data_IF_346171327790
#
_entry.id   IF_346171327790
#
_cell.length_a   1.000
_cell.length_b   1.000
_cell.length_c   1.000
_cell.angle_alpha   90.00
_cell.angle_beta   90.00
_cell.angle_gamma   90.00
#
_symmetry.space_group_name_H-M   'P 1'
#
loop_
_entity.id
_entity.type
_entity.pdbx_description
1 polymer ?
#
# COMPACT_ATOMS: atom_id res chain seq x y z
N UNK A 1 -25.85 25.71 52.33
CA UNK A 1 -24.20 25.16 52.08
C UNK A 1 -23.23 25.40 52.71
N UNK A 2 -22.54 24.71 53.90
CA UNK A 2 -21.50 25.18 54.58
C UNK A 2 -20.46 25.97 53.91
N UNK A 3 -19.99 26.80 54.23
CA UNK A 3 -18.68 27.63 53.98
C UNK A 3 -17.47 26.22 52.91
N UNK A 4 -17.68 25.69 53.84
CA UNK A 4 -16.31 24.98 53.59
C UNK A 4 -16.98 23.66 52.52
N UNK A 5 -18.01 23.22 52.35
CA UNK A 5 -18.68 22.22 51.10
C UNK A 5 -18.39 23.23 49.94
N UNK A 6 -18.80 24.37 50.32
CA UNK A 6 -18.67 25.34 49.00
C UNK A 6 -16.90 25.76 48.34
N UNK A 7 -16.20 25.20 49.64
CA UNK A 7 -14.58 25.56 48.65
C UNK A 7 -14.14 24.06 48.53
N UNK A 8 -14.84 23.00 49.12
CA UNK A 8 -14.43 21.64 48.25
C UNK A 8 -14.79 21.58 47.16
N UNK A 9 -16.02 21.94 47.40
CA UNK A 9 -16.88 21.82 45.36
C UNK A 9 -16.20 22.36 44.66
N UNK A 10 -15.18 23.68 45.13
CA UNK A 10 -14.39 24.66 44.35
C UNK A 10 -12.87 24.00 44.13
N UNK A 11 -12.56 23.20 44.26
CA UNK A 11 -11.38 22.79 44.84
C UNK A 11 -11.54 21.22 43.70
N UNK A 12 -12.88 20.50 44.15
CA UNK A 12 -13.04 19.39 43.32
C UNK A 12 -13.27 19.38 41.51
N UNK A 13 -14.05 21.14 41.51
CA UNK A 13 -14.28 21.12 40.30
C UNK A 13 -12.57 21.89 39.27
N UNK A 14 -11.62 22.25 40.20
CA UNK A 14 -10.71 22.64 39.71
C UNK A 14 -9.63 21.48 39.40
N UNK A 15 -9.36 20.55 40.34
CA UNK A 15 -9.11 19.04 40.15
C UNK A 15 -9.59 18.76 38.62
N UNK A 16 -10.99 18.39 38.26
CA UNK A 16 -11.59 17.97 37.43
C UNK A 16 -11.64 18.39 36.03
N UNK A 17 -11.38 20.13 36.10
CA UNK A 17 -11.30 20.79 34.97
C UNK A 17 -9.29 20.57 34.49
N UNK A 18 -8.57 20.13 35.72
CA UNK A 18 -6.79 19.95 35.51
C UNK A 18 -6.86 18.90 34.67
N UNK A 19 -7.37 17.38 35.12
CA UNK A 19 -8.25 16.00 34.48
C UNK A 19 -8.05 16.44 32.92
N UNK A 20 -9.31 16.91 33.22
CA UNK A 20 -9.78 16.95 31.94
C UNK A 20 -8.58 17.86 30.47
N UNK A 21 -8.15 18.80 31.08
CA UNK A 21 -7.13 19.27 30.08
C UNK A 21 -5.96 18.68 30.41
N UNK A 22 -5.64 17.55 30.81
CA UNK A 22 -4.42 16.92 30.64
C UNK A 22 -4.88 15.70 29.89
N UNK A 23 -5.97 15.18 29.99
CA UNK A 23 -6.55 13.93 28.96
C UNK A 23 -6.84 14.53 27.76
N UNK A 24 -7.42 15.68 27.04
CA UNK A 24 -6.97 16.71 25.94
C UNK A 24 -5.94 16.69 25.35
N UNK A 25 -5.08 16.83 26.37
CA UNK A 25 -3.68 17.19 25.75
C UNK A 25 -2.93 16.16 25.50
N UNK A 26 -2.81 14.96 26.29
CA UNK A 26 -2.77 13.38 26.11
C UNK A 26 -3.05 12.91 25.17
N UNK A 27 -4.73 12.75 24.43
CA UNK A 27 -5.16 12.61 23.57
C UNK A 27 -4.49 13.33 21.84
N UNK A 28 -4.44 14.75 22.00
CA UNK A 28 -3.94 15.03 20.83
C UNK A 28 -2.38 15.12 20.58
N UNK A 29 -1.60 14.73 21.83
CA UNK A 29 -0.69 14.24 21.56
C UNK A 29 -0.51 12.65 20.81
N UNK A 30 -0.91 11.62 21.71
CA UNK A 30 -1.27 10.29 20.92
C UNK A 30 -2.25 10.28 19.63
N UNK A 31 -2.70 11.65 19.32
CA UNK A 31 -3.90 11.43 17.89
C UNK A 31 -3.38 11.09 16.68
N UNK A 32 -2.07 11.23 16.09
CA UNK A 32 -1.26 11.16 14.99
C UNK A 32 -1.12 9.47 15.10
N UNK A 33 -0.85 9.10 16.05
CA UNK A 33 -0.26 7.59 16.17
C UNK A 33 -2.02 6.95 16.24
N UNK A 34 -2.75 7.39 16.79
CA UNK A 34 -4.17 6.78 16.68
C UNK A 34 -4.83 6.42 15.29
N UNK A 35 -4.48 7.74 14.95
CA UNK A 35 -4.93 8.17 12.97
C UNK A 35 -4.58 6.83 12.16
N UNK A 36 -3.35 6.65 12.29
CA UNK A 36 -2.37 6.02 11.39
C UNK A 36 -3.38 3.74 11.89
N UNK A 37 -3.06 3.45 13.17
CA UNK A 37 -3.56 2.84 13.38
C UNK A 37 -5.25 2.23 12.62
N UNK A 38 -6.08 3.23 13.12
CA UNK A 38 -7.58 3.72 12.32
C UNK A 38 -7.30 3.73 10.96
N UNK A 39 -6.37 4.47 10.33
CA UNK A 39 -6.64 4.55 8.57
C UNK A 39 -5.68 3.50 7.93
N UNK A 40 -4.89 2.52 9.19
CA UNK A 40 -4.17 1.06 8.22
C UNK A 40 -5.40 0.22 8.15
N UNK A 41 -6.50 0.24 9.73
CA UNK A 41 -7.68 -0.44 9.60
C UNK A 41 -9.16 -0.31 8.58
N UNK A 42 -8.79 1.23 8.21
CA UNK A 42 -10.53 1.59 7.22
C UNK A 42 -9.76 1.15 6.01
N UNK A 43 -7.98 1.41 5.18
CA UNK A 43 -7.94 1.46 4.03
C UNK A 43 -7.69 -0.07 3.67
N UNK A 44 -7.50 -1.16 4.28
CA UNK A 44 -7.07 -2.22 4.40
C UNK A 44 -8.25 -3.26 4.22
N UNK A 45 -9.40 -2.90 5.00
CA UNK A 45 -10.06 -3.46 5.02
C UNK A 45 -11.49 -3.20 4.03
N UNK A 46 -11.08 -2.15 3.44
CA UNK A 46 -11.98 -1.47 2.35
C UNK A 46 -11.47 -2.30 1.64
N UNK A 47 -9.76 -2.10 1.10
CA UNK A 47 -8.97 -3.03 -0.19
C UNK A 47 -9.81 -4.20 -0.31
N UNK A 48 -9.73 -5.51 0.90
CA UNK A 48 -9.96 -6.47 0.76
C UNK A 48 -11.38 -6.64 0.38
N UNK A 49 -12.05 -5.64 0.83
CA UNK A 49 -13.46 -6.27 0.24
C UNK A 49 -13.62 -6.01 -0.86
N UNK A 50 -12.99 -4.94 -1.32
CA UNK A 50 -13.37 -4.26 -2.88
C UNK A 50 -12.61 -5.20 -3.85
N UNK A 51 -11.67 -5.43 -3.26
CA UNK A 51 -10.73 -6.09 -4.73
C UNK A 51 -10.51 -7.32 -4.58
N UNK A 52 -10.69 -7.80 -3.66
CA UNK A 52 -10.30 -8.95 -2.86
C UNK A 52 -11.63 -10.20 -2.43
N UNK A 53 -12.72 -9.48 -2.33
CA UNK A 53 -13.78 -10.13 -2.34
C UNK A 53 -13.88 -10.87 -0.47
N UNK A 54 -13.42 -10.26 0.14
CA UNK A 54 -12.76 -10.52 1.20
C UNK A 54 -13.23 -10.00 2.62
N UNK A 55 -14.02 -9.93 3.70
CA UNK A 55 -14.18 -9.14 4.74
C UNK A 55 -13.33 -9.31 5.91
N UNK A 56 -12.24 -10.62 6.22
CA UNK A 56 -11.91 -10.66 7.58
C UNK A 56 -10.16 -10.05 7.36
N UNK A 57 -10.25 -9.26 7.75
CA UNK A 57 -8.89 -8.45 7.45
C UNK A 57 -7.89 -8.86 8.53
N UNK A 58 -8.03 -9.73 10.00
CA UNK A 58 -7.53 -10.11 10.34
C UNK A 58 -6.77 -11.11 10.25
N UNK A 59 -7.05 -12.12 9.23
CA UNK A 59 -6.69 -13.68 8.77
C UNK A 59 -5.92 -12.61 7.63
N UNK A 60 -6.15 -11.36 6.94
CA UNK A 60 -5.57 -11.24 5.67
C UNK A 60 -4.08 -10.03 5.53
N UNK A 61 -3.95 -9.40 7.04
CA UNK A 61 -3.30 -8.09 7.14
C UNK A 61 -2.16 -8.54 7.93
N UNK A 62 -1.25 -8.10 8.44
CA UNK A 62 -0.05 -7.83 9.59
C UNK A 62 -0.83 -7.35 10.69
N UNK A 63 -0.61 -7.53 12.06
CA UNK A 63 -1.52 -7.58 12.98
C UNK A 63 -0.97 -6.16 13.69
N UNK A 64 -2.17 -5.34 13.50
CA UNK A 64 -2.21 -4.04 13.94
C UNK A 64 -2.71 -3.94 15.38
N UNK A 65 -1.62 -3.68 16.72
CA UNK A 65 -1.91 -3.76 18.31
C UNK A 65 -2.87 -3.00 18.37
N UNK A 66 -3.61 -1.76 17.74
CA UNK A 66 -4.83 -1.34 18.24
C UNK A 66 -6.13 -2.49 17.91
N UNK A 67 -6.00 -3.51 17.40
CA UNK A 67 -6.97 -4.48 16.66
C UNK A 67 -8.06 -4.77 18.29
N UNK A 68 -7.74 -4.82 18.93
CA UNK A 68 -8.35 -4.83 20.67
C UNK A 68 -9.36 -3.54 20.96
N UNK A 69 -9.15 -2.44 20.66
CA UNK A 69 -9.48 -1.34 20.71
C UNK A 69 -10.50 -1.18 19.17
N UNK A 70 -10.39 -1.31 18.16
CA UNK A 70 -11.14 -0.63 16.92
C UNK A 70 -12.33 -1.26 16.82
N UNK A 71 -12.99 -0.39 16.67
CA UNK A 71 -14.24 -0.64 15.75
C UNK A 71 -14.86 -0.37 14.30
N UNK A 72 -14.77 -0.90 13.42
CA UNK A 72 -15.07 -0.99 11.96
C UNK A 72 -16.22 -1.15 11.35
N UNK A 73 -17.10 -0.43 11.02
CA UNK A 73 -18.60 -0.13 10.10
C UNK A 73 -18.09 -0.23 8.55
N UNK A 74 -19.23 -1.08 7.96
CA UNK A 74 -18.94 -0.82 6.01
C UNK A 74 -20.06 -0.41 5.81
N UNK A 75 -19.90 0.76 5.14
CA UNK A 75 -21.39 1.06 4.38
C UNK A 75 -21.84 0.63 3.19
N UNK A 76 -23.07 0.46 2.61
CA UNK A 76 -23.46 -0.20 1.58
C UNK A 76 -22.67 0.02 -0.03
N UNK A 77 -22.32 1.76 0.41
CA UNK A 77 -21.01 1.80 -1.00
C UNK A 77 -20.00 1.33 -0.96
N UNK A 78 -19.66 0.51 0.07
CA UNK A 78 -18.28 0.01 0.29
C UNK A 78 -17.41 0.87 1.35
N UNK A 79 -17.70 1.76 1.62
CA UNK A 79 -17.18 2.95 2.51
C UNK A 79 -16.76 2.10 3.57
N UNK A 80 -15.75 2.15 4.29
CA UNK A 80 -15.33 2.06 5.57
C UNK A 80 -14.92 2.68 6.21
N UNK A 81 -15.16 2.89 7.70
CA UNK A 81 -14.88 3.85 8.95
C UNK A 81 -14.26 2.62 9.64
N UNK A 82 -13.45 3.66 10.32
CA UNK A 82 -12.44 2.74 11.83
C UNK A 82 -12.33 4.07 12.75
N UNK A 83 -12.74 3.35 14.21
CA UNK A 83 -12.67 3.97 15.19
C UNK A 83 -11.85 3.83 16.32
N UNK A 84 -11.05 3.98 17.13
CA UNK A 84 -11.40 4.31 18.60
C UNK A 84 -11.81 4.02 19.45
N UNK A 85 -12.40 2.71 20.00
CA UNK A 85 -13.84 2.56 20.96
C UNK A 85 -15.12 3.23 20.46
N UNK A 86 -14.91 3.26 18.89
CA UNK A 86 -16.45 3.58 18.29
C UNK A 86 -16.21 5.37 17.98
N UNK A 87 -15.23 6.11 18.13
CA UNK A 87 -15.84 7.68 18.84
C UNK A 87 -14.56 8.30 18.82
N UNK A 88 -13.16 7.85 18.58
CA UNK A 88 -12.10 8.65 18.43
C UNK A 88 -11.15 8.16 17.61
N UNK A 89 -10.58 8.93 16.59
CA UNK A 89 -9.54 8.87 15.81
C UNK A 89 -10.04 8.29 14.34
N UNK A 90 -11.65 8.84 14.57
CA UNK A 90 -11.97 8.12 12.75
C UNK A 90 -11.23 8.24 11.85
N UNK A 91 -11.27 7.10 10.87
CA UNK A 91 -10.50 7.20 9.70
C UNK A 91 -11.81 6.44 8.49
N UNK A 92 -11.66 7.12 7.72
CA UNK A 92 -12.23 6.85 6.66
C UNK A 92 -11.69 6.56 5.68
N UNK A 93 -12.24 4.94 4.39
CA UNK A 93 -11.88 4.85 3.12
C UNK A 93 -13.02 4.54 2.22
N UNK A 94 -12.68 4.96 1.40
CA UNK A 94 -13.82 5.23 0.09
C UNK A 94 -13.30 4.31 -1.03
N UNK A 95 -14.24 3.10 -2.04
CA UNK A 95 -13.60 2.96 -2.48
C UNK A 95 -13.55 3.83 -3.80
N UNK A 96 -13.05 3.67 -5.01
CA UNK A 96 -12.83 3.66 -6.16
C UNK A 96 -13.12 3.51 -7.35
N UNK A 97 -13.93 2.94 -8.40
CA UNK A 97 -14.02 2.10 -9.31
C UNK A 97 -12.85 1.57 -10.00
N UNK A 98 -12.62 0.85 -10.12
CA UNK A 98 -11.22 0.59 -10.69
C UNK A 98 -9.83 1.23 -10.18
N UNK A 99 -9.43 1.76 -9.22
CA UNK A 99 -8.45 2.80 -8.62
C UNK A 99 -8.20 2.31 -7.16
N UNK A 100 -8.84 0.72 -6.72
CA UNK A 100 -9.23 0.63 -5.35
C UNK A 100 -9.56 1.33 -4.23
N UNK A 101 -8.92 1.26 -3.01
CA UNK A 101 -9.83 2.41 -1.43
C UNK A 101 -8.54 3.51 -1.21
N UNK A 102 -9.04 4.50 -1.40
CA UNK A 102 -8.72 5.51 -0.52
C UNK A 102 -8.72 6.26 0.26
N UNK A 103 -8.24 6.71 1.48
CA UNK A 103 -8.07 7.65 2.85
C UNK A 103 -8.91 8.95 2.61
N UNK A 104 -9.86 9.10 3.06
CA UNK A 104 -10.28 10.47 2.99
C UNK A 104 -10.94 10.94 2.00
N UNK A 105 -10.92 12.38 1.28
CA UNK A 105 -11.77 12.78 0.00
C UNK A 105 -10.82 12.13 -1.13
N UNK A 106 -11.41 11.67 -1.97
CA UNK A 106 -10.31 11.00 -3.06
C UNK A 106 -10.45 12.01 -4.42
N UNK A 107 -9.66 12.28 -5.02
CA UNK A 107 -8.99 13.07 -6.37
C UNK A 107 -10.01 12.55 -6.85
N UNK A 108 -10.68 13.16 -8.06
CA UNK A 108 -11.36 12.77 -9.26
C UNK A 108 -10.07 12.24 -10.41
N UNK A 109 -10.41 11.09 -10.62
CA UNK A 109 -10.03 10.15 -11.40
C UNK A 109 -10.48 9.95 -13.09
N UNK A 110 -9.87 9.57 -13.87
CA UNK A 110 -10.42 9.37 -14.65
C UNK A 110 -11.08 7.48 -14.71
N UNK A 111 -12.15 7.35 -15.48
CA UNK A 111 -12.57 5.55 -15.40
C UNK A 111 -11.44 4.67 -16.27
N UNK A 112 -11.42 3.97 -16.03
CA UNK A 112 -10.11 2.93 -15.93
C UNK A 112 -10.29 2.28 -17.10
N UNK A 113 -10.01 2.41 -18.36
CA UNK A 113 -9.78 1.69 -19.47
C UNK A 113 -9.90 0.13 -19.52
N UNK A 114 -11.24 -0.48 -20.02
CA UNK A 114 -10.96 -2.01 -20.26
C UNK A 114 -10.10 -2.86 -20.33
N UNK A 115 -9.20 -4.13 -20.00
CA UNK A 115 -8.45 -4.84 -20.32
C UNK A 115 -9.04 -5.88 -20.69
N UNK A 116 -8.30 -6.51 -22.13
CA UNK A 116 -8.65 -7.55 -22.79
C UNK A 116 -8.19 -9.06 -21.90
N UNK A 117 -8.43 -9.64 -22.00
CA UNK A 117 -7.64 -10.49 -20.74
C UNK A 117 -6.73 -11.60 -22.59
N UNK A 118 -7.08 -11.81 -23.73
CA UNK A 118 -6.35 -12.36 -24.74
C UNK A 118 -5.26 -12.42 -25.34
N UNK A 119 -3.87 -10.93 -24.17
CA UNK A 119 -2.56 -10.41 -24.28
C UNK A 119 -1.90 -11.32 -23.34
N UNK A 120 -3.09 -11.92 -21.87
CA UNK A 120 -2.21 -12.62 -21.15
C UNK A 120 -1.89 -13.69 -21.09
N UNK A 121 -0.17 -13.73 -21.21
CA UNK A 121 0.56 -14.94 -21.63
C UNK A 121 0.27 -16.26 -20.03
N UNK A 122 -0.79 -15.75 -19.27
CA UNK A 122 -0.68 -16.81 -17.95
C UNK A 122 -1.99 -17.25 -17.98
N UNK A 123 -3.09 -16.38 -17.24
CA UNK A 123 -4.38 -16.05 -17.26
C UNK A 123 -4.98 -17.59 -17.42
N UNK A 124 -5.08 -17.39 -18.94
CA UNK A 124 -6.00 -19.12 -19.06
C UNK A 124 -5.24 -20.20 -19.47
N UNK A 125 -3.85 -20.40 -19.10
CA UNK A 125 -2.94 -21.46 -19.36
C UNK A 125 -4.03 -22.77 -18.15
N UNK A 126 -3.52 -23.81 -19.11
CA UNK A 126 -4.22 -25.14 -18.37
C UNK A 126 -2.87 -25.54 -17.89
N UNK A 127 -3.08 -26.36 -16.36
CA UNK A 127 -2.18 -26.51 -15.54
C UNK A 127 -1.30 -27.67 -16.40
N UNK A 128 -0.05 -27.64 -16.41
CA UNK A 128 0.68 -28.84 -17.14
C UNK A 128 1.15 -29.49 -15.72
N UNK A 129 0.24 -29.84 -14.69
CA UNK A 129 1.05 -30.61 -13.69
C UNK A 129 2.20 -31.16 -13.55
N UNK A 130 3.68 -30.82 -13.11
CA UNK A 130 4.19 -31.55 -12.73
C UNK A 130 4.46 -32.29 -11.48
N UNK A 131 4.19 -33.77 -11.38
CA UNK A 131 4.05 -34.34 -9.67
C UNK A 131 5.00 -33.68 -8.74
N UNK A 132 6.82 -33.35 -9.27
CA UNK A 132 7.88 -33.16 -8.61
C UNK A 132 7.28 -31.49 -8.24
N UNK A 133 7.02 -30.70 -8.71
CA UNK A 133 6.86 -29.39 -8.59
C UNK A 133 5.81 -29.13 -8.08
N UNK A 134 4.74 -30.49 -8.09
CA UNK A 134 3.04 -30.34 -7.24
C UNK A 134 3.49 -30.68 -5.73
N UNK A 135 4.20 -31.95 -5.40
CA UNK A 135 4.71 -31.74 -4.26
C UNK A 135 5.52 -31.16 -3.32
N UNK A 136 6.67 -30.34 -4.12
CA UNK A 136 6.99 -29.05 -3.45
C UNK A 136 6.29 -27.60 -3.31
N UNK A 137 5.37 -27.68 -3.81
CA UNK A 137 4.13 -26.57 -3.93
C UNK A 137 3.76 -27.04 -2.45
N UNK A 138 2.97 -28.53 -2.26
CA UNK A 138 2.21 -28.94 -0.76
C UNK A 138 3.17 -29.08 0.08
N UNK A 139 4.45 -28.77 0.13
CA UNK A 139 5.65 -28.82 0.97
C UNK A 139 5.54 -27.26 1.63
N UNK A 140 5.91 -26.55 0.47
CA UNK A 140 5.70 -25.34 0.72
C UNK A 140 4.14 -24.39 1.65
N UNK A 141 3.03 -25.23 1.54
CA UNK A 141 2.07 -25.01 2.17
C UNK A 141 1.80 -25.39 3.54
N UNK A 142 3.12 -26.57 4.17
CA UNK A 142 3.05 -26.65 5.23
C UNK A 142 2.44 -28.33 5.30
N UNK A 143 2.91 -29.30 4.32
CA UNK A 143 2.31 -30.31 4.28
C UNK A 143 3.89 -31.22 5.07
N UNK A 144 3.19 -31.67 5.94
CA UNK A 144 3.91 -32.32 7.25
C UNK A 144 4.25 -31.38 8.48
N UNK A 145 3.58 -30.15 8.77
CA UNK A 145 3.07 -29.51 9.57
C UNK A 145 2.12 -30.05 10.40
N UNK A 146 2.20 -29.10 11.80
CA UNK A 146 1.06 -29.17 12.02
C UNK A 146 -0.36 -27.49 11.62
N UNK A 147 -0.89 -27.85 12.47
CA UNK A 147 -1.92 -26.48 12.42
C UNK A 147 -1.35 -24.89 12.54
N UNK A 148 -0.86 -25.18 13.55
CA UNK A 148 0.31 -23.75 13.90
C UNK A 148 1.25 -23.38 13.09
N UNK A 149 2.06 -24.28 12.47
CA UNK A 149 2.98 -24.21 11.21
C UNK A 149 2.27 -23.94 10.27
N UNK A 150 1.50 -24.54 10.07
CA UNK A 150 0.26 -23.88 8.62
C UNK A 150 0.11 -22.60 8.31
N UNK A 151 -0.55 -22.18 9.77
CA UNK A 151 -1.04 -21.03 10.12
C UNK A 151 0.08 -19.59 10.01
N UNK A 152 1.47 -20.27 10.49
CA UNK A 152 2.43 -19.36 10.73
C UNK A 152 3.12 -19.09 9.27
N UNK A 153 3.19 -20.17 8.28
CA UNK A 153 3.40 -20.31 6.97
C UNK A 153 2.76 -19.21 6.50
N UNK A 154 1.07 -18.96 6.44
CA UNK A 154 0.67 -18.31 5.91
C UNK A 154 0.57 -17.99 4.54
N UNK A 155 0.90 -19.44 3.69
CA UNK A 155 1.01 -19.57 2.01
C UNK A 155 -0.46 -19.12 1.68
N UNK A 156 -0.98 -18.30 0.63
CA UNK A 156 -2.20 -17.88 0.31
C UNK A 156 -2.28 -18.73 -1.08
N UNK A 157 -0.99 -18.21 -2.08
CA UNK A 157 -0.74 -18.76 -3.60
C UNK A 157 0.28 -19.28 -3.70
N UNK A 158 0.53 -20.03 -4.50
CA UNK A 158 2.19 -20.63 -5.25
C UNK A 158 1.33 -20.72 -6.95
N UNK A 159 2.01 -20.24 -7.98
CA UNK A 159 2.00 -20.38 -9.16
C UNK A 159 3.59 -20.68 -9.58
N UNK A 160 3.80 -21.74 -10.63
CA UNK A 160 4.90 -21.89 -10.57
C UNK A 160 4.96 -21.70 -12.67
N UNK A 161 5.73 -21.23 -13.44
CA UNK A 161 6.14 -21.28 -14.90
C UNK A 161 7.30 -21.66 -14.84
N UNK A 162 7.67 -22.80 -15.71
CA UNK A 162 8.56 -23.07 -16.49
C UNK A 162 8.79 -22.98 -17.78
N UNK A 163 9.48 -22.15 -18.57
CA UNK A 163 9.61 -21.59 -19.87
C UNK A 163 8.38 -20.94 -20.18
N UNK A 164 7.70 -20.18 -19.63
CA UNK A 164 6.39 -19.79 -19.94
C UNK A 164 4.83 -20.99 -19.98
N UNK A 165 5.13 -22.06 -19.21
CA UNK A 165 4.44 -22.67 -19.46
C UNK A 165 4.05 -22.89 -17.37
N UNK A 166 2.54 -22.97 -17.24
CA UNK A 166 2.04 -23.07 -16.18
C UNK A 166 2.09 -24.53 -15.46
N UNK A 167 3.19 -24.76 -14.68
CA UNK A 167 3.79 -26.05 -14.27
C UNK A 167 3.23 -26.63 -12.62
N UNK A 168 2.45 -25.91 -12.33
CA UNK A 168 1.65 -26.17 -10.92
C UNK A 168 1.65 -24.74 -10.27
N UNK A 169 0.10 -24.89 -9.26
CA UNK A 169 -1.00 -24.12 -8.59
C UNK A 169 -0.91 -24.58 -7.40
N UNK A 170 -1.22 -23.92 -6.50
CA UNK A 170 -2.16 -23.95 -5.08
C UNK A 170 -2.52 -23.06 -4.45
N UNK A 171 -4.08 -23.01 -4.00
CA UNK A 171 -4.27 -22.13 -3.26
C UNK A 171 -5.09 -22.63 -1.76
N UNK A 172 -4.17 -21.57 -1.11
CA UNK A 172 -5.35 -21.72 0.58
C UNK A 172 -6.56 -22.19 0.79
N UNK A 173 -7.15 -22.39 1.79
CA UNK A 173 -8.82 -22.69 1.94
C UNK A 173 -9.15 -21.08 1.73
N UNK A 174 -10.19 -20.96 1.04
CA UNK A 174 -10.62 -19.89 0.24
C UNK A 174 -10.13 -18.75 -0.01
N UNK A 175 -8.89 -19.22 -0.49
CA UNK A 175 -8.08 -18.66 -1.92
C UNK A 175 -8.26 -19.12 -3.57
N UNK A 176 -8.50 -18.30 -4.29
CA UNK A 176 -8.21 -19.52 -5.59
C UNK A 176 -7.55 -18.77 -6.74
N UNK A 177 -7.48 -18.89 -7.97
CA UNK A 177 -6.77 -18.31 -8.76
C UNK A 177 -7.29 -16.79 -9.43
N UNK A 178 -8.55 -16.52 -8.72
CA UNK A 178 -9.30 -15.50 -9.42
C UNK A 178 -9.13 -14.61 -8.00
N UNK A 179 -8.79 -15.15 -6.22
CA UNK A 179 -8.53 -13.93 -5.60
C UNK A 179 -7.52 -13.08 -5.98
N UNK A 180 -7.59 -11.96 -5.62
CA UNK A 180 -6.89 -10.95 -5.80
C UNK A 180 -5.36 -11.06 -4.36
N UNK A 181 -3.96 -10.77 -4.93
CA UNK A 181 -3.18 -10.46 -3.91
C UNK A 181 -2.52 -9.32 -3.78
N UNK A 182 -2.55 -8.79 -2.62
CA UNK A 182 -2.14 -7.29 -2.31
C UNK A 182 -0.37 -7.55 -2.36
N UNK A 183 0.45 -6.98 -3.46
CA UNK A 183 2.01 -7.12 -4.12
C UNK A 183 2.71 -6.47 -2.46
N UNK A 184 2.30 -5.83 -1.95
CA UNK A 184 2.89 -4.78 -1.34
C UNK A 184 4.76 -4.28 -1.96
N UNK A 185 5.59 -4.64 -1.19
CA UNK A 185 6.75 -4.27 -1.90
C UNK A 185 7.03 -4.77 -3.39
N UNK A 186 5.95 -6.22 -3.73
CA UNK A 186 6.63 -6.43 -5.27
C UNK A 186 5.93 -5.69 -6.38
N UNK A 187 5.08 -4.74 -5.76
CA UNK A 187 5.23 -3.58 -6.34
C UNK A 187 6.21 -2.38 -6.79
N UNK A 188 6.90 -2.30 -6.33
CA UNK A 188 8.13 -1.50 -6.54
C UNK A 188 8.70 -1.93 -7.84
N UNK A 189 9.10 -3.20 -8.07
CA UNK A 189 9.81 -3.81 -9.36
C UNK A 189 8.64 -3.38 -10.46
N UNK A 190 7.41 -3.28 -10.13
CA UNK A 190 6.64 -2.64 -11.55
C UNK A 190 6.80 -1.61 -11.77
N UNK A 191 6.86 -1.00 -10.45
CA UNK A 191 7.26 0.41 -10.67
C UNK A 191 9.00 0.76 -11.54
N UNK A 192 9.41 -0.26 -11.87
CA UNK A 192 10.71 0.04 -12.39
C UNK A 192 10.64 -0.70 -13.65
N UNK A 193 9.17 -1.67 -14.00
CA UNK A 193 9.02 -1.90 -15.29
C UNK A 193 8.28 -0.45 -15.79
N UNK A 194 7.62 -0.17 -15.52
CA UNK A 194 7.46 1.28 -15.44
C UNK A 194 8.24 2.27 -16.14
N UNK A 195 9.23 2.38 -15.39
CA UNK A 195 10.48 3.44 -15.51
C UNK A 195 11.71 3.18 -16.91
N UNK A 196 11.38 1.75 -16.95
CA UNK A 196 12.11 1.07 -18.28
C UNK A 196 11.15 1.26 -19.31
N UNK A 197 9.89 1.07 -19.54
CA UNK A 197 9.10 1.37 -20.45
C UNK A 197 9.50 2.64 -21.01
N UNK A 198 8.96 3.81 -20.06
CA UNK A 198 9.30 4.79 -20.05
C UNK A 198 10.93 5.66 -20.63
N UNK A 199 11.44 4.85 -20.06
CA UNK A 199 12.84 5.19 -21.15
C UNK A 199 13.15 4.83 -22.76
N UNK A 200 12.61 3.53 -22.35
CA UNK A 200 12.42 3.23 -24.00
C UNK A 200 11.95 3.79 -25.15
N UNK A 201 10.83 4.84 -24.80
CA UNK A 201 10.01 5.43 -25.11
C UNK A 201 10.35 7.23 -25.36
N UNK A 202 11.77 7.24 -24.60
CA UNK A 202 12.40 8.53 -24.09
C UNK A 202 12.42 9.61 -23.88
N UNK A 203 11.11 9.25 -22.75
CA UNK A 203 9.71 9.92 -21.79
C UNK A 203 11.03 10.28 -20.96
N UNK A 204 11.77 9.44 -20.77
CA UNK A 204 12.60 9.57 -18.87
C UNK A 204 14.10 9.43 -19.40
N UNK A 205 14.62 10.39 -19.25
CA UNK A 205 16.19 9.83 -18.66
C UNK A 205 16.27 9.78 -17.22
N UNK A 206 17.36 8.79 -16.77
CA UNK A 206 17.85 8.30 -15.40
C UNK A 206 18.98 8.87 -14.54
N UNK A 207 18.94 9.92 -15.44
CA UNK A 207 20.38 11.09 -14.85
C UNK A 207 19.94 12.11 -14.94
N UNK A 208 18.29 12.11 -15.12
CA UNK A 208 17.39 13.84 -15.01
C UNK A 208 16.85 14.07 -13.19
N UNK A 209 17.77 15.13 -13.23
CA UNK A 209 17.50 16.05 -11.69
C UNK A 209 16.49 16.94 -12.31
N UNK A 210 16.30 17.86 -11.09
CA UNK A 210 15.20 18.96 -10.85
C UNK A 210 13.82 18.36 -10.94
N UNK A 211 13.65 17.08 -10.16
CA UNK A 211 12.57 16.70 -10.40
C UNK A 211 11.21 16.86 -9.56
N UNK A 212 11.49 17.67 -8.89
CA UNK A 212 10.37 18.17 -8.13
C UNK A 212 10.33 20.11 -7.76
N UNK A 213 9.48 20.66 -7.78
CA UNK A 213 9.66 21.99 -8.01
C UNK A 213 10.03 22.91 -6.74
N UNK A 214 9.50 22.26 -5.52
CA UNK A 214 9.81 22.63 -4.07
C UNK A 214 10.98 22.20 -3.69
N UNK A 215 12.21 21.29 -4.29
CA UNK A 215 13.35 20.99 -4.44
C UNK A 215 14.31 22.15 -4.77
N UNK A 216 14.03 22.99 -3.71
CA UNK A 216 14.73 24.35 -4.22
C UNK A 216 16.82 24.54 -3.08
N UNK A 217 17.15 23.33 -2.55
CA UNK A 217 17.95 23.07 -1.89
C UNK A 217 18.87 22.07 -2.76
N UNK A 218 19.51 21.21 -2.06
CA UNK A 218 20.74 20.42 -2.74
C UNK A 218 19.70 18.71 -3.09
N UNK A 219 18.48 18.80 -2.62
CA UNK A 219 17.52 17.60 -3.25
C UNK A 219 17.17 17.82 -4.61
N UNK A 220 17.51 18.96 -5.20
CA UNK A 220 17.47 19.43 -6.53
C UNK A 220 18.39 18.40 -7.77
N UNK A 221 18.87 17.51 -7.06
CA UNK A 221 20.53 17.16 -7.92
C UNK A 221 19.85 16.03 -7.74
N UNK A 222 19.00 15.01 -6.77
CA UNK A 222 18.08 13.45 -6.99
C UNK A 222 17.66 13.37 -8.37
N UNK A 223 18.58 12.27 -9.38
CA UNK A 223 17.93 12.21 -10.27
C UNK A 223 16.53 11.12 -10.15
N UNK A 224 16.34 10.36 -10.90
CA UNK A 224 15.60 9.01 -11.04
C UNK A 224 16.16 8.27 -11.10
N UNK A 225 17.02 7.80 -11.18
CA UNK A 225 18.60 6.80 -10.86
C UNK A 225 18.36 6.63 -9.47
N UNK A 226 18.57 7.57 -8.63
CA UNK A 226 18.81 7.85 -7.39
C UNK A 226 17.71 7.48 -6.60
N UNK A 227 16.21 7.89 -6.87
CA UNK A 227 14.87 7.23 -6.52
C UNK A 227 15.25 5.94 -6.83
N UNK A 228 15.26 5.26 -8.18
CA UNK A 228 15.34 3.75 -8.55
C UNK A 228 16.06 3.10 -8.03
N UNK A 229 17.22 3.35 -7.44
CA UNK A 229 18.06 2.57 -6.62
C UNK A 229 17.78 2.95 -5.59
N UNK A 230 17.39 3.80 -4.77
CA UNK A 230 16.70 3.92 -3.36
C UNK A 230 18.05 4.45 -2.53
N UNK A 231 18.69 5.68 -3.25
CA UNK A 231 19.88 6.41 -3.24
C UNK A 231 19.24 8.15 -2.89
N UNK A 232 18.44 8.15 -2.64
CA UNK A 232 17.87 9.49 -2.26
C UNK A 232 18.48 10.59 -1.54
N UNK A 233 18.99 9.83 -0.59
CA UNK A 233 19.78 10.59 0.40
C UNK A 233 18.77 11.19 1.69
N UNK A 234 17.96 10.77 1.15
CA UNK A 234 16.49 11.39 2.07
C UNK A 234 16.15 11.10 3.29
N UNK A 235 16.05 11.62 4.86
CA UNK A 235 15.39 11.31 6.12
C UNK A 235 14.77 10.26 5.88
N UNK A 236 14.37 8.54 6.00
CA UNK A 236 13.37 8.06 5.81
C UNK A 236 14.09 6.74 6.72
N UNK A 237 12.57 6.71 7.49
CA UNK A 237 12.45 5.35 8.70
C UNK A 237 11.19 4.04 8.17
N UNK A 238 11.85 3.56 7.59
CA UNK A 238 10.92 2.42 6.81
C UNK A 238 10.36 1.03 8.19
N UNK A 239 10.49 1.17 9.29
CA UNK A 239 9.61 0.40 10.50
C UNK A 239 8.61 0.91 10.61
N UNK A 240 7.66 -0.34 10.26
CA UNK A 240 6.30 -0.07 10.28
C UNK A 240 5.55 -0.06 11.26
N UNK A 241 6.60 0.65 12.29
CA UNK A 241 5.33 0.75 14.08
C UNK A 241 5.03 1.94 13.64
N UNK A 242 3.73 2.63 14.66
CA UNK A 242 2.86 3.45 14.13
C UNK A 242 3.43 4.88 14.29
N UNK A 243 3.33 6.05 13.70
CA UNK A 243 3.60 6.85 13.62
C UNK A 243 5.28 7.34 13.02
N UNK A 244 5.55 6.34 12.49
CA UNK A 244 6.91 6.51 11.72
C UNK A 244 6.58 7.04 9.88
N UNK A 245 7.04 7.51 9.81
CA UNK A 245 6.89 8.55 8.32
C UNK A 245 6.76 7.59 7.48
N UNK A 246 6.64 6.00 7.56
CA UNK A 246 6.17 5.00 6.25
C UNK A 246 4.94 4.80 6.79
N UNK A 247 4.50 4.25 7.77
CA UNK A 247 3.22 4.59 8.74
C UNK A 247 2.14 6.03 8.38
N UNK A 248 2.98 7.20 8.70
CA UNK A 248 2.46 8.40 8.53
C UNK A 248 1.78 8.73 6.95
N UNK A 249 3.15 8.57 6.45
CA UNK A 249 2.87 8.43 4.55
C UNK A 249 1.64 7.49 4.55
N UNK A 250 1.61 6.11 4.82
CA UNK A 250 0.31 5.53 4.08
C UNK A 250 -0.64 5.95 4.77
N UNK A 251 -1.13 6.35 5.84
CA UNK A 251 -2.36 5.98 6.75
C UNK A 251 -2.50 7.37 7.21
N UNK A 252 -2.01 8.78 6.61
CA UNK A 252 -2.52 9.80 7.42
C UNK A 252 -2.24 11.19 5.94
N UNK A 253 -1.36 10.83 5.03
CA UNK A 253 -0.81 11.62 4.14
C UNK A 253 -1.80 11.51 3.00
N UNK A 254 -2.30 12.29 2.10
CA UNK A 254 -3.28 12.57 1.21
C UNK A 254 -2.35 12.53 -0.12
N UNK A 255 -1.26 12.89 -0.09
CA UNK A 255 -0.11 12.80 -1.09
C UNK A 255 0.89 12.59 -0.46
N UNK A 256 1.49 11.26 -1.23
CA UNK A 256 2.34 10.49 -0.16
C UNK A 256 3.66 10.69 -0.60
N UNK A 257 3.30 10.64 -2.32
CA UNK A 257 4.65 11.01 -3.20
C UNK A 257 5.26 12.92 -2.35
N UNK A 258 4.07 13.10 -1.98
CA UNK A 258 4.69 15.01 -1.29
C UNK A 258 5.18 14.95 0.03
N UNK A 259 4.45 14.11 0.74
CA UNK A 259 4.92 13.47 2.22
C UNK A 259 6.71 13.28 2.06
N UNK A 260 6.58 12.43 1.21
CA UNK A 260 8.03 11.92 1.53
C UNK A 260 9.18 12.62 0.84
N UNK A 261 8.60 13.57 -0.40
CA UNK A 261 9.58 14.84 -0.62
C UNK A 261 9.62 15.76 0.00
N UNK A 262 8.94 15.98 1.21
CA UNK A 262 9.06 17.02 1.96
C UNK A 262 10.30 16.41 3.12
N UNK A 263 10.96 15.41 3.21
CA UNK A 263 11.60 14.84 4.22
C UNK A 263 13.03 15.45 3.62
N UNK A 264 13.89 16.06 4.76
CA UNK A 264 15.08 16.70 4.49
C UNK A 264 15.99 15.22 4.47
N UNK A 265 17.08 16.02 3.80
CA UNK A 265 18.30 15.35 3.52
C UNK A 265 19.07 14.76 4.43
N UNK A 266 19.57 13.13 4.81
CA UNK A 266 20.41 12.75 6.00
C UNK A 266 21.80 12.27 5.49
N UNK A 267 21.61 12.06 3.77
CA UNK A 267 22.93 11.95 3.38
C UNK A 267 22.56 12.45 2.48
N UNK A 268 24.32 12.12 1.94
CA UNK A 268 25.04 13.33 0.48
C UNK A 268 23.72 12.10 -0.77
N UNK A 269 23.62 12.95 -1.64
CA UNK A 269 22.90 12.07 -2.38
C UNK A 269 23.66 11.22 -3.56
N UNK A 270 23.14 9.68 -3.59
CA UNK A 270 24.30 8.94 -3.88
C UNK A 270 24.82 8.31 -3.24
N UNK A 271 25.41 8.53 -1.82
CA UNK A 271 26.37 7.98 -1.48
C UNK A 271 25.73 6.66 -0.49
N UNK A 272 24.20 6.43 -0.05
CA UNK A 272 24.03 5.41 0.60
C UNK A 272 23.03 5.11 0.08
N UNK A 273 22.75 3.91 0.16
CA UNK A 273 21.45 3.29 -0.31
C UNK A 273 21.23 2.44 0.94
N UNK A 274 19.74 3.55 1.36
CA UNK A 274 18.22 3.06 2.22
C UNK A 274 17.38 2.73 1.48
N UNK A 275 16.79 1.71 2.08
CA UNK A 275 15.27 1.15 1.73
C UNK A 275 14.45 1.82 1.99
N UNK A 276 13.88 2.53 0.78
CA UNK A 276 12.60 3.58 0.99
C UNK A 276 11.27 3.53 0.35
N UNK A 277 10.18 2.77 0.51
CA UNK A 277 8.94 2.95 0.22
C UNK A 277 8.55 4.80 -0.30
N UNK A 278 8.95 5.41 0.47
CA UNK A 278 9.22 7.24 0.18
C UNK A 278 9.35 7.12 -1.32
N UNK A 279 10.92 6.70 -1.09
CA UNK A 279 11.68 6.92 -3.01
C UNK A 279 10.89 6.52 -3.76
N UNK A 280 10.19 5.52 -3.51
CA UNK A 280 9.57 4.83 -4.49
C UNK A 280 7.95 5.38 -4.95
N UNK A 281 7.40 6.35 -4.41
CA UNK A 281 6.17 6.84 -4.29
C UNK A 281 6.43 7.96 -4.98
N UNK A 282 8.19 8.45 -4.77
CA UNK A 282 8.32 9.77 -5.50
C UNK A 282 8.51 9.67 -6.86
N UNK A 283 9.37 8.60 -7.17
CA UNK A 283 9.35 8.09 -8.39
C UNK A 283 8.16 8.01 -9.30
N UNK A 284 7.04 7.00 -9.12
CA UNK A 284 5.80 6.83 -9.77
C UNK A 284 5.11 8.57 -9.94
N UNK A 285 5.09 9.26 -8.96
CA UNK A 285 4.77 10.72 -8.89
C UNK A 285 5.91 11.28 -10.18
N UNK A 286 6.65 11.21 -9.65
CA UNK A 286 7.43 11.96 -11.04
C UNK A 286 7.38 11.25 -12.75
N UNK A 287 7.24 9.94 -12.66
CA UNK A 287 7.38 9.07 -14.13
C UNK A 287 5.86 9.98 -14.24
N UNK A 288 5.19 10.30 -13.96
CA UNK A 288 3.62 10.54 -14.40
C UNK A 288 3.86 11.93 -14.48
N UNK A 289 4.06 12.95 -14.41
CA UNK A 289 4.61 14.18 -14.03
C UNK A 289 5.35 13.92 -15.18
N UNK A 290 6.41 13.84 -15.76
CA UNK A 290 7.30 13.67 -16.75
C UNK A 290 6.57 13.25 -17.86
N UNK A 291 5.47 11.98 -18.27
CA UNK A 291 4.88 11.80 -19.37
C UNK A 291 3.85 12.89 -19.02
N UNK A 292 3.50 13.84 -18.63
CA UNK A 292 1.99 14.61 -18.90
C UNK A 292 1.04 13.85 -19.12
N UNK A 293 0.73 12.59 -17.85
CA UNK A 293 -0.21 11.32 -17.36
C UNK A 293 -0.86 11.57 -16.73
N UNK A 294 -1.89 10.93 -16.57
CA UNK A 294 -2.63 10.48 -14.81
C UNK A 294 -2.03 8.66 -15.06
N UNK A 295 -2.75 8.45 -13.74
CA UNK A 295 -2.50 7.25 -13.50
C UNK A 295 -2.85 6.06 -14.53
N UNK A 296 -3.92 6.45 -15.58
CA UNK A 296 -4.13 5.72 -16.95
C UNK A 296 -2.69 4.86 -17.51
N UNK A 297 -1.51 5.78 -17.32
CA UNK A 297 -0.20 5.50 -17.63
C UNK A 297 -0.27 3.75 -17.39
N UNK A 298 -0.19 3.73 -16.78
CA UNK A 298 0.16 2.27 -16.00
C UNK A 298 -0.67 1.26 -16.34
N UNK A 299 -2.13 1.68 -16.69
CA UNK A 299 -2.90 0.57 -18.11
C UNK A 299 -2.10 0.85 -19.21
N UNK A 300 -2.06 1.62 -19.92
CA UNK A 300 -1.47 1.76 -21.27
C UNK A 300 -0.50 0.98 -21.13
N UNK A 301 0.85 1.47 -20.35
CA UNK A 301 2.01 0.81 -20.79
C UNK A 301 2.47 -0.16 -20.26
N UNK A 302 2.03 -0.75 -19.22
CA UNK A 302 2.19 -2.42 -18.85
C UNK A 302 1.01 -3.24 -18.95
N UNK A 303 -0.24 -3.37 -18.11
CA UNK A 303 -1.18 -4.03 -17.99
C UNK A 303 -2.28 -4.40 -18.68
N UNK A 304 -2.98 -3.18 -20.20
CA UNK A 304 -2.96 -3.75 -21.06
C UNK A 304 -1.78 -4.61 -21.97
N UNK A 305 -1.19 -4.07 -22.65
CA UNK A 305 -0.11 -4.72 -23.87
C UNK A 305 -0.02 -6.29 -22.81
N UNK A 306 -0.13 -6.26 -20.99
CA UNK A 306 -0.05 -7.74 -20.73
C UNK A 306 -0.91 -8.65 -20.25
N UNK A 307 -1.99 -8.21 -20.95
CA UNK A 307 -3.93 -8.37 -20.74
C UNK A 307 -4.16 -8.41 -18.99
N UNK A 308 -2.85 -8.05 -18.51
CA UNK A 308 -3.14 -7.82 -16.51
C UNK A 308 -5.28 -7.57 -16.33
N UNK A 309 -5.72 -7.89 -16.46
CA UNK A 309 -7.36 -7.89 -16.27
C UNK A 309 -7.66 -7.71 -14.68
N UNK A 310 -6.50 -8.08 -14.06
CA UNK A 310 -7.05 -8.44 -12.45
C UNK A 310 -6.51 -7.14 -11.79
N UNK A 311 -5.49 -6.55 -11.98
CA UNK A 311 -4.38 -5.75 -12.02
C UNK A 311 -4.84 -3.92 -11.41
N UNK A 312 -5.12 -3.85 -10.11
CA UNK A 312 -5.34 -2.42 -9.70
C UNK A 312 -3.98 -2.22 -8.90
N UNK A 313 -4.07 -0.72 -9.56
CA UNK A 313 -2.96 -0.34 -8.77
C UNK A 313 -3.55 0.81 -7.77
N UNK A 314 -3.75 0.68 -6.30
CA UNK A 314 -4.33 1.97 -5.96
C UNK A 314 -3.81 2.78 -5.37
N UNK A 315 -4.41 4.04 -5.42
CA UNK A 315 -3.94 5.68 -5.64
C UNK A 315 -4.19 6.32 -4.14
N UNK A 316 -3.12 6.99 -3.93
CA UNK A 316 -3.39 8.08 -3.05
C UNK A 316 -4.42 8.91 -3.24
N UNK A 317 -4.63 10.28 -1.92
CA UNK A 317 -5.77 11.19 -2.43
C UNK A 317 -5.31 12.32 -3.09
N UNK A 318 -4.04 12.25 -3.41
CA UNK A 318 -4.14 13.06 -4.95
C UNK A 318 -3.88 12.68 -5.97
N UNK A 319 -4.12 11.04 -6.69
CA UNK A 319 -4.25 10.40 -7.66
C UNK A 319 -3.07 9.76 -8.05
N UNK A 320 -1.81 10.06 -7.37
CA UNK A 320 -0.40 9.12 -7.72
C UNK A 320 -1.02 7.38 -6.98
N UNK A 321 -0.48 6.71 -8.00
CA UNK A 321 -0.25 5.01 -7.91
C UNK A 321 0.71 4.77 -6.76
N UNK A 322 0.39 4.49 -5.30
CA UNK A 322 0.95 4.02 -4.69
C UNK A 322 2.29 2.81 -4.72
N UNK A 323 3.15 3.25 -5.41
CA UNK A 323 3.83 2.34 -6.52
C UNK A 323 5.02 1.33 -5.00
N UNK A 324 4.95 2.17 -4.02
CA UNK A 324 5.41 0.92 -2.92
C UNK A 324 4.83 -0.04 -2.85
N UNK A 325 3.79 -0.01 -2.31
CA UNK A 325 2.74 -1.44 -1.73
C UNK A 325 1.90 -1.72 -2.40
N UNK A 326 0.78 -0.79 -3.31
CA UNK A 326 -0.54 -1.16 -3.30
C UNK A 326 -0.91 -1.80 -4.78
N UNK A 327 -0.75 -2.82 -5.57
CA UNK A 327 -0.58 -3.30 -6.81
C UNK A 327 -1.71 -4.37 -6.37
N UNK A 328 -2.81 -4.85 -6.18
CA UNK A 328 -3.07 -5.93 -6.22
C UNK A 328 -3.68 -6.69 -7.49
N UNK A 329 -2.99 -7.80 -7.40
CA UNK A 329 -3.31 -8.63 -8.95
C UNK A 329 -3.59 -10.57 -8.16
N UNK A 330 -4.42 -11.22 -9.53
CA UNK A 330 -4.68 -12.36 -9.31
C UNK A 330 -2.85 -13.13 -8.85
N UNK A 331 -2.59 -14.42 -8.61
CA UNK A 331 -1.75 -15.54 -8.94
C UNK A 331 -1.23 -15.52 -9.99
N UNK A 332 -2.19 -15.85 -11.03
CA UNK A 332 -1.12 -15.79 -12.48
C UNK A 332 -1.28 -14.67 -13.03
N UNK A 333 -1.92 -13.45 -12.45
CA UNK A 333 -1.48 -11.87 -13.03
C UNK A 333 0.15 -11.43 -12.72
N UNK A 334 0.24 -11.99 -11.56
CA UNK A 334 1.49 -11.73 -10.70
C UNK A 334 3.03 -12.39 -11.23
N UNK A 335 2.31 -13.87 -11.95
CA UNK A 335 2.92 -14.90 -12.90
C UNK A 335 3.21 -14.35 -13.91
N UNK A 336 2.46 -13.41 -14.98
CA UNK A 336 2.30 -13.15 -15.95
C UNK A 336 4.03 -11.76 -15.60
N UNK A 337 3.74 -10.94 -14.85
CA UNK A 337 4.17 -10.23 -14.73
C UNK A 337 5.82 -10.34 -14.56
N UNK A 338 5.68 -11.27 -13.70
CA UNK A 338 7.34 -11.89 -13.75
C UNK A 338 7.92 -12.42 -14.55
N UNK A 339 7.16 -13.34 -15.85
CA UNK A 339 7.58 -13.79 -17.08
C UNK A 339 7.73 -12.55 -17.92
N UNK A 340 7.34 -11.39 -17.99
CA UNK A 340 7.64 -10.36 -18.76
C UNK A 340 9.01 -9.86 -18.34
N UNK A 341 8.96 -9.84 -17.17
CA UNK A 341 10.55 -9.49 -16.90
C UNK A 341 11.74 -10.58 -16.82
N UNK A 342 11.45 -11.96 -17.60
CA UNK A 342 12.48 -12.94 -18.16
C UNK A 342 12.75 -12.63 -19.22
#
# INVERSE_FOLDING_TARGET
MSTTRRRILKVLGGLLVVVMVALVAAYWYARPLLLTGTGYAAHNACALKVLAGRTDAASDLPPNPLVPYLRTSVAEDGTVSTSILGLLARQTATPRPGHGCTLGEPADLPERAMIDPADNMVAEQDVFAEPEVQRLISHAFGEGLDADGVHQLGTRAIVVLSRGRLVGEQYADGFDEHTRQLGWSMSKSVASLLTGRLVQEGVVDLDRAGLRREWTDERSRITVEDLLRMRSGLAWDETYDLGTPITEMLYLEPDMAGFAASQPLAHEIGSVQQYSSGSTNILCSVLLDLAGSDVGLVDELLFRPLGLTSAVWETDGAGNPVCSSYLWATPRDWAALGQFAL
#
